data_IF_168170786905
#
_entry.id   IF_168170786905
#
_cell.length_a   1.000
_cell.length_b   1.000
_cell.length_c   1.000
_cell.angle_alpha   90.00
_cell.angle_beta   90.00
_cell.angle_gamma   90.00
#
_symmetry.space_group_name_H-M   'P 1'
#
loop_
_entity.id
_entity.type
_entity.pdbx_description
1 polymer ?
#
# COMPACT_ATOMS: atom_id res chain seq x y z
N UNK A 1 12.77 0.98 43.44
CA UNK A 1 12.03 0.35 42.21
C UNK A 1 10.90 0.47 42.12
N UNK A 2 9.74 0.96 42.19
CA UNK A 2 8.25 0.97 41.99
C UNK A 2 8.15 0.52 39.98
N UNK A 3 7.87 -0.18 40.00
CA UNK A 3 6.84 -1.21 39.12
C UNK A 3 5.72 -0.04 38.38
N UNK A 4 5.72 0.73 38.04
CA UNK A 4 4.11 1.56 37.12
C UNK A 4 3.90 0.56 36.42
N UNK A 5 2.77 0.12 37.32
CA UNK A 5 1.49 -0.69 36.34
C UNK A 5 1.10 0.36 36.00
N UNK A 6 0.64 -0.12 34.37
CA UNK A 6 0.20 0.86 33.29
C UNK A 6 -0.95 0.44 33.45
N UNK A 7 -2.22 0.53 34.29
CA UNK A 7 -3.54 0.77 34.05
C UNK A 7 -4.09 0.50 33.03
N UNK A 8 -4.23 -0.15 32.09
CA UNK A 8 -5.18 -0.29 30.91
C UNK A 8 -6.69 0.29 31.22
N UNK A 9 -6.82 2.03 31.22
CA UNK A 9 -8.03 2.15 31.50
C UNK A 9 -8.62 1.20 30.47
N UNK A 10 -10.06 1.06 31.06
CA UNK A 10 -11.58 0.11 30.58
C UNK A 10 -12.11 0.76 28.69
N UNK A 11 -11.64 0.13 28.16
CA UNK A 11 -11.94 0.75 26.79
C UNK A 11 -13.57 0.50 26.99
N UNK A 12 -14.43 2.11 26.85
CA UNK A 12 -15.70 1.84 26.59
C UNK A 12 -16.58 1.09 25.27
N UNK A 13 -16.84 0.12 25.61
CA UNK A 13 -17.69 -0.32 24.45
C UNK A 13 -18.33 0.36 23.53
N UNK A 14 -19.39 1.52 23.77
CA UNK A 14 -19.47 2.47 23.02
C UNK A 14 -18.18 2.98 21.84
N UNK A 15 -17.03 3.42 22.31
CA UNK A 15 -15.82 3.39 21.39
C UNK A 15 -15.28 2.58 20.21
N UNK A 16 -15.65 0.95 21.63
CA UNK A 16 -14.84 -0.24 20.40
C UNK A 16 -15.56 -0.27 19.39
N UNK A 17 -16.70 -0.19 19.85
CA UNK A 17 -17.66 -0.60 18.64
C UNK A 17 -17.54 0.59 17.34
N UNK A 18 -17.57 1.60 17.80
CA UNK A 18 -17.26 2.84 16.58
C UNK A 18 -15.95 2.95 15.94
N UNK A 19 -14.79 2.30 16.39
CA UNK A 19 -13.53 2.46 16.03
C UNK A 19 -13.73 0.93 15.22
N UNK A 20 -14.13 0.15 15.59
CA UNK A 20 -14.36 -1.38 14.13
C UNK A 20 -15.00 -1.11 13.04
N UNK A 21 -15.99 0.15 13.50
CA UNK A 21 -17.08 0.21 11.70
C UNK A 21 -15.75 1.42 11.12
N UNK A 22 -15.45 2.09 11.81
CA UNK A 22 -14.16 3.19 11.15
C UNK A 22 -13.27 2.18 9.84
N UNK A 23 -12.50 1.24 11.00
CA UNK A 23 -11.50 0.17 10.31
C UNK A 23 -12.08 -0.42 9.52
N UNK A 24 -13.54 -1.17 9.56
CA UNK A 24 -14.14 -1.86 8.49
C UNK A 24 -14.23 -0.86 7.35
N UNK A 25 -14.84 0.20 7.82
CA UNK A 25 -15.21 1.31 6.67
C UNK A 25 -13.59 1.50 5.47
N UNK A 26 -12.63 1.80 6.23
CA UNK A 26 -11.23 1.92 6.06
C UNK A 26 -10.69 0.73 5.15
N UNK A 27 -10.63 -0.44 5.44
CA UNK A 27 -10.40 -1.76 4.81
C UNK A 27 -11.35 -1.87 3.71
N UNK A 28 -12.65 -1.29 3.67
CA UNK A 28 -13.28 -1.62 2.14
C UNK A 28 -13.31 -0.80 1.49
N UNK A 29 -12.51 0.60 2.03
CA UNK A 29 -12.54 1.76 1.00
C UNK A 29 -10.59 1.78 0.34
N UNK A 30 -10.18 0.24 0.81
CA UNK A 30 -8.35 0.32 0.52
C UNK A 30 -8.56 0.35 -1.36
N UNK A 31 -7.96 0.61 -1.68
CA UNK A 31 -7.80 0.53 -3.04
C UNK A 31 -6.00 0.41 -3.74
N UNK A 32 -6.19 -0.42 -4.55
CA UNK A 32 -4.81 -0.89 -5.06
C UNK A 32 -4.37 0.67 -5.96
N UNK A 33 -3.16 0.86 -6.45
CA UNK A 33 -2.68 2.04 -7.04
C UNK A 33 -3.14 2.54 -8.53
N UNK A 34 -2.38 1.09 -9.06
CA UNK A 34 -2.55 1.09 -10.74
C UNK A 34 -4.36 -0.28 -10.34
N UNK A 35 -5.10 1.21 -11.58
CA UNK A 35 -6.85 0.15 -11.60
C UNK A 35 -6.85 0.10 -13.07
N UNK A 36 -6.85 -1.21 -13.66
CA UNK A 36 -7.63 -1.06 -15.41
C UNK A 36 -8.71 -1.88 -15.25
N UNK A 37 -9.74 -2.35 -14.11
CA UNK A 37 -11.12 -2.57 -13.75
C UNK A 37 -11.99 -1.66 -14.21
N UNK A 38 -12.64 -0.76 -14.92
CA UNK A 38 -13.57 0.15 -15.32
C UNK A 38 -14.67 0.18 -14.29
N UNK A 39 -15.38 -0.82 -14.32
CA UNK A 39 -16.62 -1.46 -13.55
C UNK A 39 -16.03 -1.00 -12.44
N UNK A 40 -15.07 -1.73 -11.25
CA UNK A 40 -14.73 -1.13 -9.74
C UNK A 40 -14.54 0.59 -9.44
N UNK A 41 -13.60 1.15 -10.97
CA UNK A 41 -13.06 2.75 -11.38
C UNK A 41 -14.76 3.20 -10.79
N UNK A 42 -15.73 2.54 -11.57
CA UNK A 42 -17.32 3.56 -11.46
C UNK A 42 -17.72 3.35 -9.76
N UNK A 43 -17.81 2.43 -9.58
CA UNK A 43 -17.83 1.82 -8.07
C UNK A 43 -16.80 2.81 -6.91
N UNK A 44 -15.68 3.07 -7.39
CA UNK A 44 -14.54 3.71 -6.71
C UNK A 44 -15.23 5.65 -6.88
N UNK A 45 -15.36 6.32 -7.64
CA UNK A 45 -15.87 7.40 -8.57
C UNK A 45 -17.06 7.84 -7.46
N UNK A 46 -17.80 6.89 -7.38
CA UNK A 46 -19.43 6.67 -6.83
C UNK A 46 -19.21 7.19 -5.57
N UNK A 47 -18.10 5.94 -4.93
CA UNK A 47 -18.12 6.21 -3.02
C UNK A 47 -16.75 7.45 -2.95
N UNK A 48 -16.22 8.02 -3.81
CA UNK A 48 -15.65 9.36 -3.45
C UNK A 48 -16.18 10.65 -3.79
N UNK A 49 -17.61 10.25 -4.60
CA UNK A 49 -18.66 11.47 -4.90
C UNK A 49 -19.39 11.54 -3.53
N UNK A 50 -19.52 10.23 -3.09
CA UNK A 50 -20.28 9.94 -1.96
C UNK A 50 -19.57 10.94 -0.57
N UNK A 51 -17.87 10.88 -0.49
CA UNK A 51 -17.45 11.17 0.34
C UNK A 51 -17.46 12.35 0.49
N UNK A 52 -17.32 13.24 -0.93
CA UNK A 52 -17.04 14.73 -0.78
C UNK A 52 -18.28 15.45 -0.97
N UNK A 53 -19.44 14.16 -0.73
CA UNK A 53 -21.02 15.01 0.02
C UNK A 53 -21.47 14.99 0.98
N UNK A 54 -20.74 13.51 1.54
CA UNK A 54 -20.92 13.28 3.02
C UNK A 54 -20.03 14.88 3.89
N UNK A 55 -18.31 15.42 3.30
CA UNK A 55 -18.39 16.20 3.84
C UNK A 55 -18.73 17.40 3.62
N UNK A 56 -19.49 18.01 2.56
CA UNK A 56 -20.18 18.75 2.29
C UNK A 56 -20.96 18.96 3.44
N UNK A 57 -22.05 17.91 3.73
CA UNK A 57 -23.08 17.80 4.63
C UNK A 57 -22.07 17.92 5.97
N UNK A 58 -21.68 17.22 6.42
CA UNK A 58 -20.78 17.88 7.67
C UNK A 58 -20.70 19.37 8.22
N UNK A 59 -19.90 20.51 6.76
CA UNK A 59 -19.67 21.12 7.20
C UNK A 59 -20.99 22.25 7.13
N UNK A 60 -22.49 21.67 6.72
CA UNK A 60 -23.13 21.96 6.75
C UNK A 60 -24.28 22.03 7.87
N UNK A 61 -24.12 20.82 8.80
CA UNK A 61 -24.09 20.53 9.88
C UNK A 61 -23.20 21.64 11.05
N UNK A 62 -21.97 21.80 10.81
CA UNK A 62 -21.33 22.73 11.61
C UNK A 62 -21.55 24.13 11.65
N UNK A 63 -21.98 24.52 9.97
CA UNK A 63 -22.40 26.08 10.04
C UNK A 63 -24.07 26.24 10.95
N UNK A 64 -24.79 24.76 10.83
CA UNK A 64 -25.76 25.13 11.66
C UNK A 64 -26.10 25.12 13.22
N UNK A 65 -25.28 24.45 13.71
CA UNK A 65 -24.75 24.32 15.14
C UNK A 65 -23.98 25.91 15.60
N UNK A 66 -23.46 26.22 14.58
CA UNK A 66 -22.72 27.42 14.81
C UNK A 66 -23.79 28.69 15.08
N UNK A 67 -24.88 28.58 13.98
CA UNK A 67 -26.32 29.65 13.90
C UNK A 67 -26.60 29.46 15.34
N UNK A 68 -26.99 28.44 15.28
CA UNK A 68 -28.17 27.83 16.43
C UNK A 68 -27.55 28.61 17.92
N UNK A 69 -26.29 28.23 18.25
CA UNK A 69 -25.26 28.68 19.27
C UNK A 69 -25.38 30.09 19.71
N UNK A 70 -25.09 31.09 18.29
CA UNK A 70 -25.44 32.28 18.08
C UNK A 70 -26.61 33.28 18.17
N UNK A 71 -27.60 32.39 18.26
CA UNK A 71 -29.28 32.45 18.03
C UNK A 71 -29.66 33.38 19.12
N UNK A 72 -29.14 32.97 20.42
CA UNK A 72 -30.09 33.65 21.63
C UNK A 72 -29.31 35.16 21.56
N UNK A 73 -28.04 35.46 21.29
CA UNK A 73 -27.30 36.73 21.07
C UNK A 73 -27.41 37.46 20.51
N UNK A 74 -27.97 36.91 18.70
CA UNK A 74 -28.88 37.18 17.76
C UNK A 74 -29.84 38.02 17.82
N UNK A 75 -30.98 37.60 18.02
CA UNK A 75 -32.17 37.45 18.85
C UNK A 75 -32.33 38.69 20.06
N UNK A 76 -31.75 38.78 21.23
CA UNK A 76 -31.02 39.26 21.84
C UNK A 76 -31.43 40.78 21.40
N UNK A 77 -29.85 40.95 20.87
CA UNK A 77 -29.43 42.43 19.67
C UNK A 77 -30.84 42.64 18.85
N UNK A 78 -31.45 41.94 17.98
CA UNK A 78 -32.55 42.25 17.27
C UNK A 78 -33.71 43.19 18.02
N UNK A 79 -33.83 42.35 18.97
CA UNK A 79 -35.26 43.03 20.21
C UNK A 79 -34.39 44.07 20.99
N UNK A 80 -33.43 44.60 21.20
CA UNK A 80 -32.83 45.35 21.58
C UNK A 80 -32.76 46.73 20.80
N UNK A 81 -32.39 46.21 19.31
CA UNK A 81 -32.33 47.22 18.48
C UNK A 81 -33.91 47.82 18.16
N UNK A 82 -35.23 47.18 18.12
CA UNK A 82 -36.55 47.37 17.45
C UNK A 82 -37.15 47.75 18.84
N UNK A 83 -36.73 48.21 20.41
CA UNK A 83 -36.64 48.12 21.25
C UNK A 83 -36.10 49.56 21.07
N UNK A 84 -34.82 50.19 20.80
CA UNK A 84 -34.52 51.68 20.96
C UNK A 84 -34.69 51.87 19.61
N UNK A 85 -35.72 51.36 18.64
CA UNK A 85 -36.03 52.18 17.72
C UNK A 85 -37.62 52.88 17.86
N UNK A 86 -37.76 52.92 19.37
CA UNK A 86 -39.09 52.66 19.31
C UNK A 86 -40.71 52.14 19.34
N UNK A 87 -40.19 50.72 19.00
CA UNK A 87 -41.07 49.70 18.82
C UNK A 87 -41.83 49.70 17.34
N UNK A 88 -41.21 50.14 16.35
CA UNK A 88 -41.70 50.07 15.01
C UNK A 88 -42.48 48.96 14.55
N UNK A 89 -43.59 48.47 14.49
CA UNK A 89 -44.03 47.52 13.84
C UNK A 89 -43.92 46.12 14.46
N UNK A 90 -43.86 44.52 14.39
CA UNK A 90 -44.19 43.53 14.70
C UNK A 90 -43.14 43.26 15.22
N UNK A 91 -43.04 43.11 16.88
CA UNK A 91 -42.22 42.33 17.99
C UNK A 91 -41.04 41.10 16.91
N UNK A 92 -39.77 41.64 17.19
CA UNK A 92 -39.36 40.31 16.27
C UNK A 92 -39.64 38.96 16.94
N UNK A 93 -39.67 37.68 16.72
CA UNK A 93 -39.61 36.61 17.06
C UNK A 93 -38.34 36.05 17.07
N UNK A 94 -38.34 34.99 18.06
CA UNK A 94 -37.11 34.37 18.45
C UNK A 94 -36.91 32.91 17.57
N UNK A 95 -35.82 33.05 17.11
CA UNK A 95 -35.36 32.58 15.70
C UNK A 95 -34.37 31.25 16.42
N UNK A 96 -34.18 30.82 17.68
CA UNK A 96 -34.18 29.62 18.25
C UNK A 96 -35.03 28.49 17.66
N UNK A 97 -35.67 28.74 17.57
CA UNK A 97 -36.49 27.37 17.23
C UNK A 97 -36.26 26.33 15.31
N UNK A 98 -36.39 27.73 15.05
CA UNK A 98 -36.25 27.57 13.81
C UNK A 98 -34.88 26.93 12.72
N UNK A 99 -33.76 27.33 13.89
CA UNK A 99 -31.99 27.05 13.65
C UNK A 99 -31.97 25.44 14.17
N UNK A 100 -32.86 25.59 14.93
CA UNK A 100 -32.91 24.25 16.06
C UNK A 100 -33.30 23.03 14.56
N UNK A 101 -34.39 23.22 14.30
CA UNK A 101 -34.69 22.70 12.91
C UNK A 101 -34.10 22.23 12.19
N UNK A 102 -33.35 23.37 11.29
CA UNK A 102 -32.42 23.57 10.54
C UNK A 102 -30.91 22.10 10.78
N UNK A 103 -30.67 22.44 12.12
CA UNK A 103 -29.31 21.58 12.79
C UNK A 103 -29.86 20.11 12.60
N UNK A 104 -31.43 20.05 12.81
CA UNK A 104 -31.39 18.60 13.17
C UNK A 104 -31.70 17.92 11.68
N UNK A 105 -32.44 18.93 10.25
CA UNK A 105 -32.08 18.01 9.15
C UNK A 105 -30.30 18.25 8.83
N UNK A 106 -29.76 19.33 8.92
CA UNK A 106 -28.38 18.92 8.20
C UNK A 106 -28.12 17.63 9.28
N UNK A 107 -28.25 17.27 10.62
CA UNK A 107 -27.68 15.92 11.20
C UNK A 107 -28.12 14.93 10.29
N UNK A 108 -29.74 14.50 9.88
CA UNK A 108 -30.51 13.42 9.69
C UNK A 108 -29.86 13.76 8.23
N UNK A 109 -29.43 14.57 7.30
CA UNK A 109 -28.46 14.39 6.19
C UNK A 109 -27.22 14.03 6.33
N UNK A 110 -26.70 14.25 7.04
CA UNK A 110 -25.36 13.26 7.43
C UNK A 110 -25.69 12.11 7.88
N UNK A 111 -26.22 11.66 8.87
CA UNK A 111 -26.56 10.22 8.76
C UNK A 111 -27.13 9.50 7.59
N UNK A 112 -27.83 10.33 7.01
CA UNK A 112 -27.96 9.75 5.35
C UNK A 112 -27.06 9.50 4.08
N UNK A 113 -26.09 10.65 4.21
CA UNK A 113 -24.95 10.31 3.46
C UNK A 113 -24.00 8.68 3.88
N UNK A 114 -24.27 9.14 5.25
CA UNK A 114 -23.29 7.46 6.28
C UNK A 114 -23.59 6.22 5.12
N UNK A 115 -25.20 6.32 5.25
CA UNK A 115 -25.71 5.22 5.30
C UNK A 115 -25.49 4.97 3.36
N UNK A 116 -25.70 5.55 3.21
CA UNK A 116 -25.64 5.53 1.44
C UNK A 116 -24.33 5.07 1.01
N UNK A 117 -23.16 5.80 1.44
CA UNK A 117 -21.64 5.33 1.25
C UNK A 117 -21.49 3.98 2.10
N UNK A 118 -21.88 3.55 2.98
CA UNK A 118 -22.15 2.37 3.40
C UNK A 118 -22.61 0.94 2.54
N UNK A 119 -23.68 1.71 1.94
CA UNK A 119 -24.32 0.76 0.84
C UNK A 119 -23.08 0.45 -0.59
N UNK A 120 -22.98 1.85 -0.97
CA UNK A 120 -21.71 1.77 -2.20
C UNK A 120 -20.57 0.90 -1.66
N UNK A 121 -19.91 0.83 -0.77
CA UNK A 121 -19.12 0.74 -0.25
C UNK A 121 -19.00 -1.24 -0.12
N UNK A 122 -20.33 -1.81 0.34
CA UNK A 122 -21.02 -2.99 0.16
C UNK A 122 -20.98 -3.49 -1.25
N UNK A 123 -21.92 -2.60 -1.94
CA UNK A 123 -21.57 -3.20 -3.68
C UNK A 123 -20.26 -3.02 -3.99
N UNK A 124 -19.33 -2.11 -3.31
CA UNK A 124 -17.96 -2.45 -4.35
C UNK A 124 -17.24 -3.98 -3.83
N UNK A 125 -17.94 -4.22 -2.62
CA UNK A 125 -17.31 -5.48 -1.78
C UNK A 125 -17.51 -6.90 -2.51
N UNK A 126 -18.80 -6.82 -2.39
CA UNK A 126 -19.54 -7.66 -3.27
C UNK A 126 -19.16 -8.06 -5.10
N UNK A 127 -19.04 -6.91 -5.94
CA UNK A 127 -18.33 -6.98 -7.06
C UNK A 127 -16.78 -7.55 -6.90
N UNK A 128 -16.09 -7.21 -5.86
CA UNK A 128 -14.93 -7.28 -5.83
C UNK A 128 -14.79 -9.55 -5.83
N UNK A 129 -15.68 -9.42 -4.36
CA UNK A 129 -15.91 -11.17 -4.23
C UNK A 129 -16.41 -11.77 -5.69
N UNK A 130 -17.57 -11.21 -6.37
CA UNK A 130 -17.93 -11.69 -7.31
C UNK A 130 -16.96 -12.14 -8.38
N UNK A 131 -16.15 -11.55 -8.81
CA UNK A 131 -15.25 -11.30 -9.81
C UNK A 131 -13.95 -11.30 -9.01
N UNK A 132 -13.34 -11.96 -8.16
CA UNK A 132 -12.42 -12.00 -7.94
C UNK A 132 -11.44 -12.75 -8.36
N UNK A 133 -11.76 -14.15 -9.14
CA UNK A 133 -11.06 -15.44 -9.57
C UNK A 133 -10.27 -14.34 -10.88
N UNK A 134 -11.05 -13.79 -12.13
CA UNK A 134 -10.98 -13.00 -12.67
C UNK A 134 -9.87 -11.85 -12.54
N UNK A 135 -10.48 -11.06 -11.63
CA UNK A 135 -9.28 -9.96 -11.22
C UNK A 135 -7.95 -10.27 -10.49
N UNK A 136 -8.08 -11.73 -9.81
CA UNK A 136 -6.67 -12.74 -9.08
C UNK A 136 -6.04 -12.94 -11.11
N UNK A 137 -7.04 -13.44 -11.76
CA UNK A 137 -6.04 -13.67 -12.67
C UNK A 137 -5.11 -12.34 -13.89
N UNK A 138 -6.53 -11.43 -14.03
CA UNK A 138 -5.88 -10.36 -14.35
C UNK A 138 -4.29 -9.31 -13.68
N UNK A 139 -4.56 -9.86 -12.39
CA UNK A 139 -3.01 -9.22 -11.24
C UNK A 139 -2.52 -9.96 -11.59
N UNK A 140 -2.03 -11.56 -11.45
CA UNK A 140 -1.09 -12.27 -12.00
C UNK A 140 -0.52 -11.81 -12.94
N UNK A 141 -1.36 -11.57 -14.69
CA UNK A 141 -0.79 -11.42 -15.71
C UNK A 141 0.41 -10.26 -15.25
N UNK A 142 -0.31 -9.10 -14.67
CA UNK A 142 -0.29 -7.61 -14.99
C UNK A 142 1.34 -8.07 -13.98
N UNK A 143 1.66 -8.81 -13.01
CA UNK A 143 3.08 -8.95 -12.26
C UNK A 143 3.97 -9.84 -13.25
N UNK A 144 3.47 -10.38 -13.97
CA UNK A 144 4.45 -11.28 -14.88
C UNK A 144 5.24 -9.97 -15.98
N UNK A 145 4.11 -9.54 -16.57
CA UNK A 145 4.02 -8.42 -17.48
C UNK A 145 4.91 -7.59 -17.01
N UNK A 146 4.96 -7.15 -15.80
CA UNK A 146 5.58 -6.26 -14.88
C UNK A 146 7.09 -6.20 -14.74
N UNK A 147 7.28 -7.84 -14.08
CA UNK A 147 8.43 -8.46 -13.86
C UNK A 147 9.46 -8.51 -15.32
N UNK A 148 8.77 -9.10 -16.63
CA UNK A 148 9.06 -9.12 -17.74
C UNK A 148 10.11 -7.60 -18.17
N UNK A 149 9.05 -6.96 -18.10
CA UNK A 149 9.55 -5.28 -18.99
C UNK A 149 10.71 -4.67 -17.69
N UNK A 150 10.12 -5.24 -16.72
CA UNK A 150 11.75 -4.73 -15.69
C UNK A 150 13.06 -5.18 -16.07
N UNK A 151 12.59 -6.90 -16.36
CA UNK A 151 14.22 -8.00 -16.40
C UNK A 151 14.64 -7.46 -17.86
N UNK A 152 14.02 -7.38 -18.94
CA UNK A 152 14.21 -6.36 -20.39
C UNK A 152 15.10 -4.91 -20.28
N UNK A 153 14.58 -3.99 -19.23
CA UNK A 153 15.06 -2.56 -18.71
C UNK A 153 16.30 -2.77 -18.15
N UNK A 154 16.18 -4.20 -17.15
CA UNK A 154 17.94 -4.40 -16.48
C UNK A 154 18.62 -4.74 -17.61
N UNK A 155 18.17 -5.67 -18.75
CA UNK A 155 19.27 -6.21 -19.84
C UNK A 155 19.30 -5.37 -20.56
N UNK A 156 18.60 -4.46 -21.23
CA UNK A 156 19.23 -2.98 -21.85
C UNK A 156 20.47 -2.49 -21.22
N UNK A 157 20.55 -2.09 -19.82
CA UNK A 157 21.69 -1.13 -18.66
C UNK A 157 22.98 -1.45 -19.33
N UNK A 158 23.38 -2.88 -19.68
CA UNK A 158 25.08 -2.79 -19.93
C UNK A 158 24.85 -2.33 -21.31
N UNK A 159 24.40 -2.60 -22.39
CA UNK A 159 24.82 -2.04 -23.66
C UNK A 159 24.80 0.06 -23.23
N UNK A 160 24.05 0.09 -22.88
CA UNK A 160 23.60 1.94 -22.73
C UNK A 160 24.85 2.43 -21.51
N UNK A 161 25.62 1.67 -20.77
CA UNK A 161 26.86 1.87 -19.92
C UNK A 161 27.63 2.02 -21.14
N UNK A 162 28.13 0.90 -21.84
CA UNK A 162 29.01 0.74 -22.85
C UNK A 162 29.30 2.36 -23.56
N UNK A 163 27.63 2.45 -24.31
CA UNK A 163 27.57 3.57 -25.01
C UNK A 163 27.95 4.86 -24.24
N UNK A 164 27.84 5.08 -23.13
CA UNK A 164 27.96 6.29 -22.38
C UNK A 164 29.82 6.10 -22.06
N UNK A 165 30.20 4.99 -21.60
CA UNK A 165 31.85 4.99 -21.80
C UNK A 165 32.32 5.40 -22.76
N UNK A 166 31.96 5.15 -24.31
CA UNK A 166 32.39 5.33 -25.32
C UNK A 166 32.35 6.69 -25.44
N UNK A 167 31.21 7.53 -25.40
CA UNK A 167 30.80 8.72 -25.46
C UNK A 167 31.98 9.37 -24.70
N UNK A 168 32.22 9.06 -23.16
CA UNK A 168 32.82 9.96 -21.94
C UNK A 168 34.58 9.79 -22.95
N UNK A 169 34.66 8.58 -23.43
CA UNK A 169 36.26 8.35 -23.83
C UNK A 169 36.63 9.33 -25.22
N UNK A 170 35.48 9.34 -26.24
CA UNK A 170 35.76 10.26 -27.02
C UNK A 170 35.98 11.82 -26.47
N UNK A 171 35.05 12.04 -25.60
CA UNK A 171 34.82 13.79 -24.95
C UNK A 171 36.67 13.63 -24.35
N UNK A 172 37.28 12.88 -23.44
CA UNK A 172 38.75 12.76 -23.18
C UNK A 172 39.65 12.79 -24.27
N UNK A 173 39.45 11.99 -25.25
CA UNK A 173 40.25 12.46 -26.62
C UNK A 173 40.48 13.56 -26.68
N UNK A 174 39.03 14.42 -27.19
CA UNK A 174 39.48 15.12 -27.76
C UNK A 174 39.59 16.79 -26.96
N UNK A 175 39.71 16.49 -25.31
CA UNK A 175 40.04 17.71 -24.72
C UNK A 175 41.66 17.38 -24.05
N UNK A 176 42.16 16.26 -24.81
CA UNK A 176 43.80 16.16 -24.24
C UNK A 176 44.68 16.11 -25.66
N UNK A 177 43.57 16.14 -26.58
CA UNK A 177 44.60 16.23 -28.06
C UNK A 177 45.48 17.35 -28.20
N UNK A 178 46.49 17.32 -28.59
CA UNK A 178 47.39 15.79 -29.25
C UNK A 178 48.15 15.71 -27.98
N UNK A 179 48.69 16.49 -26.78
CA UNK A 179 49.39 16.03 -26.00
C UNK A 179 49.03 14.70 -25.17
N UNK A 180 48.04 13.65 -25.16
CA UNK A 180 47.80 12.92 -24.85
C UNK A 180 47.34 12.53 -23.10
N UNK A 181 46.75 11.41 -23.05
CA UNK A 181 45.99 11.18 -21.60
C UNK A 181 47.43 10.28 -21.14
N UNK A 182 47.83 10.13 -19.60
CA UNK A 182 48.76 9.30 -19.09
C UNK A 182 47.62 7.68 -18.86
N UNK A 183 46.44 8.51 -18.68
CA UNK A 183 45.69 6.84 -18.46
C UNK A 183 44.48 6.63 -19.09
N UNK A 184 43.74 5.86 -19.56
CA UNK A 184 42.47 5.92 -20.45
C UNK A 184 42.29 4.31 -19.06
N UNK A 185 41.47 5.24 -18.28
CA UNK A 185 40.81 4.00 -17.37
C UNK A 185 40.24 4.56 -16.30
N UNK A 186 38.25 4.31 -16.39
CA UNK A 186 37.48 4.32 -15.76
C UNK A 186 37.57 2.83 -15.53
N UNK A 187 37.32 1.97 -14.33
CA UNK A 187 37.09 0.47 -14.05
C UNK A 187 35.75 0.75 -14.77
N UNK A 188 35.45 0.35 -15.71
CA UNK A 188 34.51 0.01 -16.50
C UNK A 188 33.52 -1.50 -15.49
N UNK A 189 34.29 -1.82 -15.39
CA UNK A 189 34.03 -3.28 -14.16
C UNK A 189 33.10 -2.83 -12.83
N UNK A 190 33.57 -1.66 -12.64
CA UNK A 190 32.92 -1.04 -10.91
C UNK A 190 31.26 -0.16 -11.32
N UNK A 191 30.37 -0.40 -10.68
CA UNK A 191 29.49 0.91 -10.30
C UNK A 191 29.61 1.87 -9.54
N UNK A 192 30.68 2.94 -10.30
CA UNK A 192 30.90 3.88 -9.60
C UNK A 192 30.71 4.77 -8.88
N UNK A 193 29.07 5.25 -9.59
CA UNK A 193 28.17 5.93 -9.33
C UNK A 193 27.73 5.42 -7.68
N UNK A 194 27.49 4.27 -7.28
CA UNK A 194 27.43 3.97 -6.07
C UNK A 194 28.07 3.81 -5.53
N UNK A 195 29.68 4.67 -5.08
CA UNK A 195 30.43 4.58 -4.22
C UNK A 195 30.02 5.13 -3.10
N UNK A 196 29.32 6.23 -2.99
CA UNK A 196 29.35 7.58 -2.31
C UNK A 196 27.89 7.16 -1.24
N UNK A 197 26.59 6.63 -1.96
CA UNK A 197 25.69 5.63 -1.35
C UNK A 197 26.20 4.83 -0.83
N UNK A 198 26.61 3.64 -1.54
CA UNK A 198 26.93 2.57 -0.24
C UNK A 198 27.74 2.51 0.79
N UNK A 199 28.84 3.90 0.72
CA UNK A 199 29.74 4.25 2.08
C UNK A 199 28.60 5.02 3.06
N UNK A 200 27.19 5.75 2.31
CA UNK A 200 26.55 6.89 3.05
C UNK A 200 25.62 5.46 3.85
N UNK A 201 25.23 4.74 3.25
CA UNK A 201 23.89 4.09 3.79
C UNK A 201 24.67 2.18 4.49
N UNK A 202 25.35 1.84 3.98
CA UNK A 202 26.06 0.94 4.70
C UNK A 202 27.21 0.55 5.03
N UNK A 203 28.29 1.73 5.07
CA UNK A 203 29.13 1.78 5.65
C UNK A 203 30.28 1.39 5.45
N UNK A 204 30.58 0.67 4.00
CA UNK A 204 30.88 0.20 3.36
C UNK A 204 32.00 0.74 2.10
N UNK A 205 33.59 0.39 2.32
CA UNK A 205 33.95 1.11 0.93
C UNK A 205 34.13 -0.01 -0.12
N UNK A 206 33.53 -0.84 -0.05
CA UNK A 206 33.83 -2.05 -1.00
C UNK A 206 32.86 -1.67 -2.57
N UNK A 207 33.88 -1.87 -3.02
CA UNK A 207 33.58 -1.91 -4.77
C UNK A 207 32.41 -2.71 -5.36
N UNK A 208 31.85 -2.76 -5.81
CA UNK A 208 30.57 -3.71 -6.37
C UNK A 208 30.78 -3.63 -8.16
N UNK A 209 30.66 -4.78 -8.80
CA UNK A 209 31.02 -5.05 -9.97
C UNK A 209 29.48 -5.10 -10.15
N UNK A 210 29.73 -3.79 -11.27
CA UNK A 210 28.50 -3.71 -12.61
C UNK A 210 27.52 -5.07 -12.62
N UNK A 211 27.96 -6.07 -13.44
CA UNK A 211 27.87 -7.38 -13.64
C UNK A 211 27.29 -7.52 -12.57
N UNK A 212 27.74 -8.29 -10.98
CA UNK A 212 27.01 -8.51 -9.97
C UNK A 212 26.00 -7.64 -9.28
N UNK A 213 26.02 -6.41 -9.55
CA UNK A 213 25.06 -5.33 -9.00
C UNK A 213 23.24 -5.92 -10.33
N UNK A 214 23.71 -5.88 -11.15
CA UNK A 214 22.90 -6.37 -12.15
C UNK A 214 22.31 -7.88 -11.94
N UNK A 215 22.81 -8.35 -11.67
CA UNK A 215 22.71 -9.82 -11.43
C UNK A 215 21.60 -10.08 -9.75
N UNK A 216 22.00 -9.17 -8.75
CA UNK A 216 21.41 -8.90 -7.81
C UNK A 216 20.02 -7.86 -7.76
N UNK A 217 19.91 -7.09 -8.91
CA UNK A 217 18.89 -6.52 -9.27
C UNK A 217 18.04 -7.37 -9.58
N UNK A 218 18.35 -8.91 -11.26
CA UNK A 218 17.19 -9.25 -11.41
C UNK A 218 16.75 -11.05 -10.66
N UNK A 219 17.55 -11.08 -9.53
CA UNK A 219 17.04 -11.73 -8.20
C UNK A 219 16.34 -10.69 -7.31
N UNK A 220 16.52 -9.38 -7.07
CA UNK A 220 15.35 -8.86 -6.61
C UNK A 220 14.12 -8.52 -7.44
N UNK A 221 14.20 -8.86 -8.37
CA UNK A 221 12.73 -8.90 -9.37
C UNK A 221 12.11 -10.04 -9.30
N UNK A 222 12.76 -10.68 -9.34
CA UNK A 222 12.08 -11.92 -8.83
C UNK A 222 11.68 -12.41 -7.39
N UNK A 223 12.35 -11.96 -6.73
CA UNK A 223 11.67 -11.64 -5.09
C UNK A 223 10.85 -10.85 -4.93
N UNK A 224 10.46 -10.16 -5.53
CA UNK A 224 9.68 -8.80 -5.52
C UNK A 224 8.31 -9.27 -6.08
N UNK A 225 8.45 -10.20 -7.22
CA UNK A 225 7.14 -11.10 -7.98
C UNK A 225 6.75 -12.18 -6.63
N UNK A 226 7.51 -12.50 -5.84
CA UNK A 226 7.32 -13.84 -5.36
C UNK A 226 7.08 -13.98 -4.15
N UNK A 227 7.53 -12.62 -3.06
CA UNK A 227 8.17 -12.14 -2.08
C UNK A 227 6.36 -11.81 -1.03
N UNK A 228 5.50 -12.68 -0.55
CA UNK A 228 4.16 -12.83 0.11
C UNK A 228 4.38 -13.37 1.29
N UNK A 229 3.56 -12.50 2.35
CA UNK A 229 3.24 -13.14 3.73
C UNK A 229 2.72 -14.77 3.90
N UNK A 230 2.67 -15.42 5.04
CA UNK A 230 1.84 -16.27 5.01
C UNK A 230 0.64 -16.14 4.28
N UNK A 231 -0.30 -15.49 5.71
CA UNK A 231 -1.38 -15.03 4.74
C UNK A 231 -1.67 -14.18 3.65
N UNK A 232 -0.78 -13.67 2.77
CA UNK A 232 -1.39 -13.53 1.47
C UNK A 232 -1.04 -14.60 0.72
N UNK A 233 -0.24 -15.38 0.56
CA UNK A 233 -0.28 -16.51 0.30
C UNK A 233 -1.32 -17.70 0.25
N UNK A 234 -2.34 -17.90 1.29
CA UNK A 234 -3.22 -18.44 1.43
C UNK A 234 -4.31 -17.61 0.55
N UNK A 235 -4.24 -16.69 0.89
CA UNK A 235 -5.25 -15.93 -0.02
C UNK A 235 -5.13 -16.04 -1.17
N UNK A 236 -4.17 -15.46 -1.67
CA UNK A 236 -3.94 -16.60 -2.91
C UNK A 236 -3.80 -17.49 -3.80
N UNK A 237 -4.07 -18.53 -2.69
CA UNK A 237 -4.53 -19.70 -3.09
C UNK A 237 -3.08 -20.75 -3.09
N UNK A 238 -2.21 -19.99 -3.17
CA UNK A 238 -0.02 -20.44 -3.32
C UNK A 238 -0.24 -21.26 -1.96
N UNK A 239 -0.07 -22.80 -2.10
CA UNK A 239 -0.15 -23.61 -0.83
C UNK A 239 1.04 -24.19 -1.26
N UNK A 240 1.95 -23.05 -0.49
CA UNK A 240 3.95 -23.83 -0.18
C UNK A 240 3.30 -24.72 0.87
N UNK A 241 3.47 -25.33 1.30
CA UNK A 241 4.25 -26.90 2.09
C UNK A 241 4.68 -25.76 3.29
N UNK A 242 4.00 -25.79 4.55
CA UNK A 242 4.84 -25.58 5.25
C UNK A 242 6.49 -26.25 5.47
N UNK A 243 7.48 -25.61 5.15
CA UNK A 243 9.12 -26.14 5.72
C UNK A 243 9.05 -25.97 7.10
N UNK A 244 8.90 -26.11 7.94
CA UNK A 244 8.50 -26.45 9.54
C UNK A 244 10.67 -25.95 9.91
N UNK A 245 9.82 -24.70 10.65
CA UNK A 245 11.83 -24.01 11.14
C UNK A 245 12.23 -25.44 12.12
N UNK A 246 13.53 -25.45 10.61
CA UNK A 246 13.96 -26.72 11.78
C UNK A 246 14.45 -26.97 12.89
N UNK A 247 14.69 -25.46 13.53
CA UNK A 247 14.99 -25.09 14.71
C UNK A 247 13.59 -24.84 15.81
N UNK A 248 13.01 -25.76 15.06
CA UNK A 248 11.20 -25.52 16.44
C UNK A 248 10.67 -26.85 16.81
N UNK A 249 11.45 -28.06 16.23
CA UNK A 249 11.20 -29.24 16.13
C UNK A 249 12.20 -30.04 16.45
N UNK A 250 11.65 -31.53 17.28
CA UNK A 250 12.49 -32.40 17.92
C UNK A 250 12.83 -33.28 16.52
N UNK A 251 13.62 -34.29 16.32
CA UNK A 251 14.05 -35.26 15.18
C UNK A 251 12.81 -36.07 15.17
N UNK A 252 11.91 -36.27 16.56
CA UNK A 252 11.05 -37.76 16.98
C UNK A 252 9.68 -37.24 16.34
N UNK A 253 9.35 -35.74 16.30
CA UNK A 253 8.19 -35.22 16.05
C UNK A 253 7.41 -35.99 14.91
N UNK A 254 5.85 -36.36 15.13
CA UNK A 254 5.17 -37.33 13.92
C UNK A 254 5.34 -35.91 12.82
N UNK A 255 5.07 -34.66 12.80
CA UNK A 255 5.20 -33.68 11.12
C UNK A 255 6.04 -33.44 11.04
N UNK A 256 7.40 -33.80 11.42
CA UNK A 256 8.67 -33.63 11.07
C UNK A 256 8.94 -34.71 10.08
N UNK A 257 8.60 -35.55 10.72
CA UNK A 257 9.20 -37.13 9.89
C UNK A 257 8.09 -37.32 8.97
N UNK A 258 6.76 -37.24 8.86
CA UNK A 258 6.16 -36.61 7.70
C UNK A 258 6.53 -36.23 6.25
N UNK A 259 6.53 -34.81 6.90
CA UNK A 259 7.35 -33.71 6.03
C UNK A 259 8.55 -34.41 5.28
N UNK A 260 9.70 -35.16 6.14
CA UNK A 260 10.99 -35.92 5.60
C UNK A 260 10.50 -36.74 4.74
N UNK A 261 9.36 -37.67 4.84
CA UNK A 261 9.19 -38.78 4.03
C UNK A 261 8.41 -37.65 2.56
N UNK A 262 7.69 -36.61 2.79
CA UNK A 262 6.99 -36.29 1.22
C UNK A 262 8.53 -35.94 0.50
N UNK A 263 9.55 -34.95 1.09
CA UNK A 263 9.89 -34.29 0.66
C UNK A 263 11.75 -35.62 0.18
N UNK A 264 11.41 -36.65 0.52
CA UNK A 264 12.20 -37.85 0.05
C UNK A 264 11.00 -38.68 -1.27
N UNK A 265 9.95 -38.29 -0.97
CA UNK A 265 9.41 -39.10 -2.07
C UNK A 265 8.93 -37.97 -3.30
N UNK A 266 9.36 -36.91 -3.15
CA UNK A 266 9.09 -35.75 -3.93
C UNK A 266 10.80 -35.70 -4.60
N UNK A 267 11.99 -35.83 -3.89
CA UNK A 267 13.19 -36.11 -4.91
C UNK A 267 13.27 -37.33 -5.59
N UNK A 268 12.59 -38.61 -5.12
CA UNK A 268 12.38 -39.81 -5.59
C UNK A 268 11.83 -39.89 -6.88
N UNK A 269 10.66 -38.73 -7.01
CA UNK A 269 10.01 -38.33 -8.24
C UNK A 269 10.62 -37.64 -9.61
N UNK A 270 11.53 -36.83 -9.23
CA UNK A 270 11.95 -35.90 -9.57
C UNK A 270 13.44 -36.89 -10.49
N UNK A 271 14.17 -37.31 -9.41
CA UNK A 271 15.17 -38.27 -9.76
C UNK A 271 14.57 -39.40 -11.15
N UNK A 272 13.66 -40.07 -10.96
CA UNK A 272 12.39 -40.89 -12.01
C UNK A 272 12.52 -39.99 -13.40
N UNK A 273 12.00 -38.58 -12.91
CA UNK A 273 11.95 -37.87 -14.26
C UNK A 273 13.22 -37.83 -15.06
N UNK A 274 14.22 -38.12 -14.81
CA UNK A 274 15.74 -38.46 -15.41
C UNK A 274 15.98 -36.79 -15.44
N UNK A 275 15.66 -35.65 -14.18
CA UNK A 275 16.65 -35.05 -13.77
C UNK A 275 18.20 -34.68 -13.58
N UNK A 276 18.92 -34.07 -14.13
CA UNK A 276 19.93 -33.52 -13.94
C UNK A 276 20.24 -33.85 -12.60
N UNK A 277 21.38 -34.20 -12.15
CA UNK A 277 21.37 -34.28 -10.40
C UNK A 277 21.86 -32.78 -9.98
N UNK A 278 22.71 -32.19 -10.75
CA UNK A 278 22.78 -30.60 -10.39
C UNK A 278 22.06 -29.37 -10.59
N UNK A 279 20.83 -30.01 -11.29
CA UNK A 279 19.53 -29.63 -11.08
C UNK A 279 18.73 -29.38 -9.90
N UNK A 280 18.81 -31.07 -9.85
CA UNK A 280 18.08 -31.47 -8.40
C UNK A 280 18.56 -31.06 -7.14
N UNK A 281 19.86 -30.95 -7.28
CA UNK A 281 20.22 -30.01 -5.97
C UNK A 281 20.68 -28.68 -5.90
N UNK A 282 19.89 -28.15 -7.22
CA UNK A 282 19.88 -26.57 -6.95
C UNK A 282 18.17 -26.59 -6.36
N UNK A 283 17.36 -26.69 -7.11
CA UNK A 283 15.70 -27.12 -6.43
C UNK A 283 15.64 -27.33 -4.75
N UNK A 284 16.39 -28.52 -4.54
CA UNK A 284 16.52 -29.05 -3.15
C UNK A 284 16.93 -28.00 -2.25
N UNK A 285 17.99 -27.29 -2.73
CA UNK A 285 18.69 -26.14 -1.54
C UNK A 285 17.90 -24.45 -2.24
N UNK A 286 16.76 -24.19 -3.05
CA UNK A 286 16.14 -23.37 -3.17
C UNK A 286 14.15 -23.79 -2.17
N UNK A 287 14.62 -24.96 -1.83
CA UNK A 287 13.19 -24.80 -1.09
C UNK A 287 13.44 -25.03 0.66
N UNK A 288 14.58 -24.67 1.15
CA UNK A 288 15.37 -24.60 2.20
C UNK A 288 14.81 -23.23 2.70
#
# INVERSE_FOLDING_TARGET
MSEGAIAHAPVDPGQARFRLVEEERALRASRPRNRRWRALEKLDREVDRLREEQSAAVAQLHAAEQTLVNAPAHDAQTLADWLASGRPGRRPEASVYERGRERDAARLLVEAKVVELDKALQRRVEHVERHRWKMLDDARRDVVEAQERLIEKLAELPALREELLASRETLLWIASFPEGLASWGHSTAVALGLREPVERVLGTKALIQHSALLEVLQEDVAGLANSFGPEQKAKLGIHEPRTPLEEAMWDNDPEHLAWKRQELEHARRLAETGADPDRLAAELRGSR
#
